data_IF_153793561711
#
_entry.id   IF_153793561711
#
_cell.length_a   1.000
_cell.length_b   1.000
_cell.length_c   1.000
_cell.angle_alpha   90.00
_cell.angle_beta   90.00
_cell.angle_gamma   90.00
#
_symmetry.space_group_name_H-M   'P 1'
#
loop_
_entity.id
_entity.type
_entity.pdbx_description
1 polymer ?
#
# COMPACT_ATOMS: atom_id res chain seq x y z
N UNK A 1 -32.17 5.22 19.69
CA UNK A 1 -33.44 4.91 18.84
C UNK A 1 -32.93 5.85 17.60
N UNK A 2 -32.35 5.37 16.45
CA UNK A 2 -32.46 6.28 15.00
C UNK A 2 -31.39 5.36 14.36
N UNK A 3 -31.76 5.15 12.92
CA UNK A 3 -31.50 4.93 11.83
C UNK A 3 -30.08 5.39 11.44
N UNK A 4 -29.06 4.12 11.02
CA UNK A 4 -28.84 3.84 9.27
C UNK A 4 -28.46 4.80 8.85
N UNK A 5 -27.43 4.82 8.49
CA UNK A 5 -26.56 5.39 7.02
C UNK A 5 -25.93 4.61 6.94
N UNK A 6 -26.55 3.00 5.41
CA UNK A 6 -25.84 2.15 4.75
C UNK A 6 -25.47 3.00 3.79
N UNK A 7 -23.57 3.33 3.53
CA UNK A 7 -23.51 3.68 2.66
C UNK A 7 -22.60 2.59 1.80
N UNK A 8 -23.06 2.62 0.37
CA UNK A 8 -23.04 1.18 -0.60
C UNK A 8 -21.77 1.25 -1.09
N UNK A 9 -20.68 1.53 -0.48
CA UNK A 9 -19.57 1.34 -1.31
C UNK A 9 -18.66 -0.14 -1.19
N UNK A 10 -19.08 -0.81 -0.20
CA UNK A 10 -18.21 -1.97 -0.43
C UNK A 10 -18.59 -3.24 -1.43
N UNK A 11 -19.48 -2.63 -2.28
CA UNK A 11 -20.18 -3.98 -3.73
C UNK A 11 -19.52 -3.48 -4.81
N UNK A 12 -18.65 -2.31 -4.75
CA UNK A 12 -18.00 -1.93 -6.29
C UNK A 12 -16.89 -2.31 -6.58
N UNK A 13 -15.98 -2.54 -5.36
CA UNK A 13 -14.39 -2.54 -5.79
C UNK A 13 -14.28 -4.19 -6.05
N UNK A 14 -15.21 -4.99 -5.94
CA UNK A 14 -14.63 -7.09 -6.62
C UNK A 14 -14.69 -6.77 -7.37
N UNK A 15 -15.49 -5.38 -8.97
CA UNK A 15 -14.77 -5.62 -10.16
C UNK A 15 -14.19 -4.71 -10.93
N UNK A 16 -12.92 -4.42 -9.60
CA UNK A 16 -11.53 -4.11 -10.64
C UNK A 16 -10.73 -5.20 -9.94
N UNK A 17 -10.67 -6.27 -9.40
CA UNK A 17 -9.90 -7.08 -8.77
C UNK A 17 -9.63 -8.41 -10.20
N UNK A 18 -8.49 -7.69 -11.16
CA UNK A 18 -8.37 -9.09 -12.05
C UNK A 18 -7.29 -9.58 -12.01
N UNK A 19 -6.68 -9.72 -10.84
CA UNK A 19 -5.97 -11.00 -10.90
C UNK A 19 -6.62 -11.69 -9.38
N UNK A 20 -6.90 -12.62 -9.67
CA UNK A 20 -7.37 -13.74 -9.12
C UNK A 20 -6.01 -14.68 -8.77
N UNK A 21 -6.55 -15.26 -7.55
CA UNK A 21 -4.89 -16.09 -6.79
C UNK A 21 -4.46 -17.09 -7.93
N UNK A 22 -3.25 -17.61 -8.16
CA UNK A 22 -3.14 -18.48 -9.44
C UNK A 22 -3.38 -19.86 -8.90
N UNK A 23 -4.77 -20.25 -9.26
CA UNK A 23 -5.52 -21.55 -9.17
C UNK A 23 -4.46 -22.98 -9.32
N UNK A 24 -3.65 -22.75 -9.60
CA UNK A 24 -2.38 -23.75 -9.60
C UNK A 24 -1.88 -24.28 -8.56
N UNK A 25 -0.87 -23.71 -8.22
CA UNK A 25 -0.44 -23.98 -7.30
C UNK A 25 -1.16 -24.51 -6.07
N UNK A 26 -2.07 -23.54 -5.47
CA UNK A 26 -3.02 -23.97 -4.28
C UNK A 26 -3.18 -25.24 -4.41
N UNK A 27 -3.78 -26.08 -5.06
CA UNK A 27 -4.39 -27.48 -5.53
C UNK A 27 -3.19 -28.33 -5.86
N UNK A 28 -1.79 -28.17 -6.05
CA UNK A 28 -0.62 -29.17 -6.02
C UNK A 28 -0.17 -29.50 -4.46
N UNK A 29 -0.44 -28.34 -3.83
CA UNK A 29 0.20 -28.47 -1.74
C UNK A 29 -1.31 -29.07 -1.09
N UNK A 30 -2.53 -30.00 -1.78
CA UNK A 30 -2.91 -30.26 -0.48
C UNK A 30 -4.13 -31.12 -1.11
N UNK A 31 -3.82 -32.36 -0.27
CA UNK A 31 -5.03 -33.21 -0.50
C UNK A 31 -6.35 -33.01 -0.38
N UNK A 32 -7.48 -33.18 -1.29
CA UNK A 32 -9.16 -32.68 -0.78
C UNK A 32 -9.46 -32.60 0.16
N UNK A 33 -10.46 -31.52 0.33
CA UNK A 33 -11.42 -31.15 1.34
C UNK A 33 -10.71 -30.44 2.97
N UNK A 34 -10.08 -29.12 2.08
CA UNK A 34 -9.65 -27.99 2.98
C UNK A 34 -10.50 -26.77 3.03
N UNK A 35 -10.60 -25.83 4.58
CA UNK A 35 -11.34 -24.77 3.74
C UNK A 35 -9.75 -23.85 3.18
N UNK A 36 -10.98 -22.79 2.13
CA UNK A 36 -9.56 -21.83 1.78
C UNK A 36 -8.64 -21.35 2.03
N UNK A 37 -8.99 -20.89 3.84
CA UNK A 37 -7.93 -20.23 4.40
C UNK A 37 -6.66 -21.33 4.91
N UNK A 38 -7.22 -22.73 5.39
CA UNK A 38 -5.69 -23.35 4.87
C UNK A 38 -5.30 -23.93 3.96
N UNK A 39 -5.92 -23.91 2.86
CA UNK A 39 -5.25 -24.39 1.51
C UNK A 39 -4.32 -23.00 0.91
N UNK A 40 -4.69 -21.87 1.40
CA UNK A 40 -3.85 -20.48 1.56
C UNK A 40 -2.37 -20.48 2.15
N UNK A 41 -3.00 -20.57 3.52
CA UNK A 41 -2.04 -20.89 4.78
C UNK A 41 -0.77 -21.91 4.37
N UNK A 42 -1.13 -23.12 3.84
CA UNK A 42 -0.42 -23.95 3.37
C UNK A 42 0.14 -24.16 2.23
N UNK A 43 -0.42 -23.47 1.21
CA UNK A 43 0.44 -22.76 -0.05
C UNK A 43 1.61 -21.81 0.03
N UNK A 44 1.30 -20.93 1.11
CA UNK A 44 2.12 -19.80 1.76
C UNK A 44 3.43 -20.51 2.54
N UNK A 45 3.49 -21.44 3.05
CA UNK A 45 4.51 -22.54 3.88
C UNK A 45 5.55 -23.13 2.39
N UNK A 46 4.53 -23.83 1.97
CA UNK A 46 5.38 -24.67 0.62
C UNK A 46 6.22 -23.52 -0.16
N UNK A 47 5.44 -22.47 -0.50
CA UNK A 47 5.92 -21.76 -1.74
C UNK A 47 6.94 -20.91 -1.04
N UNK A 48 6.83 -20.46 0.31
CA UNK A 48 8.10 -20.28 1.25
C UNK A 48 9.36 -20.86 1.11
N UNK A 49 9.37 -21.93 0.92
CA UNK A 49 10.28 -23.00 0.80
C UNK A 49 11.14 -23.25 -0.28
N UNK A 50 9.95 -23.25 -1.36
CA UNK A 50 10.40 -23.43 -2.51
C UNK A 50 11.28 -22.15 -2.90
N UNK A 51 10.92 -21.01 -2.54
CA UNK A 51 11.69 -19.57 -2.80
C UNK A 51 13.06 -19.74 -2.65
N UNK A 52 12.99 -20.68 -1.02
CA UNK A 52 14.52 -20.30 -0.50
C UNK A 52 15.54 -21.94 -1.38
N UNK A 53 14.42 -22.56 -1.57
CA UNK A 53 15.42 -24.20 -2.47
C UNK A 53 16.24 -23.25 -4.03
N UNK A 54 14.95 -22.58 -4.62
CA UNK A 54 15.32 -22.08 -5.55
C UNK A 54 16.96 -20.99 -5.59
N UNK A 55 16.45 -19.62 -4.39
CA UNK A 55 17.09 -18.96 -4.35
C UNK A 55 18.57 -19.03 -3.91
N UNK A 56 18.60 -20.20 -3.41
CA UNK A 56 20.07 -20.65 -2.32
C UNK A 56 20.62 -22.01 -3.58
N UNK A 57 20.38 -21.79 -4.77
CA UNK A 57 20.80 -22.90 -5.96
C UNK A 57 21.18 -24.54 -5.34
N UNK A 58 20.27 -25.01 -4.98
CA UNK A 58 20.50 -26.23 -4.16
C UNK A 58 20.05 -27.07 -5.08
N UNK A 59 21.25 -28.15 -4.87
CA UNK A 59 22.14 -28.89 -5.78
C UNK A 59 20.79 -29.97 -6.41
N UNK A 60 19.80 -30.01 -5.72
CA UNK A 60 19.11 -31.19 -5.95
C UNK A 60 17.49 -30.39 -5.59
N UNK A 61 16.85 -30.05 -6.94
CA UNK A 61 15.39 -29.53 -6.84
C UNK A 61 14.52 -30.97 -7.38
N UNK A 62 13.49 -30.79 -7.07
CA UNK A 62 12.25 -31.67 -7.01
C UNK A 62 11.64 -31.55 -8.52
N UNK A 63 11.85 -32.70 -9.34
CA UNK A 63 11.62 -33.12 -11.20
C UNK A 63 9.84 -32.16 -10.90
N UNK A 64 9.27 -31.58 -10.41
CA UNK A 64 8.44 -31.13 -10.30
C UNK A 64 8.21 -29.66 -10.23
N UNK A 65 9.64 -29.04 -9.77
CA UNK A 65 9.88 -27.62 -9.65
C UNK A 65 9.89 -27.20 -10.95
N UNK A 66 9.09 -26.93 -11.55
CA UNK A 66 9.57 -26.06 -13.12
C UNK A 66 9.54 -24.28 -12.56
N UNK A 67 10.01 -24.07 -13.91
CA UNK A 67 10.22 -22.34 -13.02
C UNK A 67 9.08 -21.73 -13.54
N UNK A 68 7.38 -22.33 -13.89
CA UNK A 68 6.11 -21.72 -14.12
C UNK A 68 5.78 -22.21 -12.74
N UNK A 69 5.97 -23.00 -12.10
CA UNK A 69 5.64 -22.71 -10.34
C UNK A 69 6.38 -22.11 -9.54
N UNK A 70 7.64 -22.32 -9.59
CA UNK A 70 8.45 -20.97 -8.98
C UNK A 70 7.88 -19.57 -9.06
N UNK A 71 7.33 -19.42 -10.75
CA UNK A 71 7.26 -17.87 -10.63
C UNK A 71 5.49 -17.70 -9.80
N UNK A 72 4.83 -18.36 -10.15
CA UNK A 72 3.67 -18.99 -9.02
C UNK A 72 3.98 -18.68 -7.74
N UNK A 73 4.69 -19.47 -7.46
CA UNK A 73 4.95 -19.40 -5.53
C UNK A 73 5.48 -17.78 -5.13
N UNK A 74 6.30 -16.95 -6.34
CA UNK A 74 6.82 -16.08 -6.13
C UNK A 74 5.58 -14.90 -6.03
N UNK A 75 4.49 -15.12 -6.64
CA UNK A 75 3.79 -14.15 -6.74
C UNK A 75 2.66 -14.40 -5.46
N UNK A 76 1.98 -15.47 -5.17
CA UNK A 76 1.81 -15.92 -4.46
C UNK A 76 2.22 -15.01 -2.88
N UNK A 77 3.66 -15.67 -2.49
CA UNK A 77 3.98 -14.79 -1.73
C UNK A 77 4.36 -12.79 -1.36
N UNK A 78 3.96 -12.52 -2.75
CA UNK A 78 4.03 -11.26 -3.42
C UNK A 78 2.61 -10.68 -2.63
N UNK A 79 1.29 -11.60 -2.87
CA UNK A 79 0.14 -11.33 -3.05
C UNK A 79 -0.19 -10.83 -1.02
N UNK A 80 0.42 -12.07 -0.62
CA UNK A 80 0.29 -12.40 0.75
C UNK A 80 1.03 -11.25 2.02
N UNK A 81 1.87 -10.35 1.38
CA UNK A 81 2.08 -9.12 1.81
C UNK A 81 1.42 -7.78 1.22
N UNK A 82 1.44 -8.21 0.34
CA UNK A 82 0.11 -7.11 -0.28
C UNK A 82 -1.49 -6.95 0.66
N UNK A 83 -1.69 -8.32 0.84
CA UNK A 83 -3.06 -8.16 1.46
C UNK A 83 -3.07 -8.04 2.61
N UNK A 84 -1.32 -7.98 3.67
CA UNK A 84 -1.55 -7.56 4.83
C UNK A 84 -0.96 -6.13 5.01
N UNK A 85 -0.57 -5.19 4.18
CA UNK A 85 0.08 -4.51 4.13
C UNK A 85 -0.18 -3.16 3.29
N UNK A 86 -1.44 -3.32 2.54
CA UNK A 86 -1.61 -2.22 1.34
C UNK A 86 -2.68 -1.43 1.75
N UNK A 87 -3.08 -1.45 3.16
CA UNK A 87 -4.33 -0.98 3.92
C UNK A 87 -3.73 0.33 4.61
N UNK A 88 -4.24 1.30 4.58
CA UNK A 88 -3.68 2.41 5.82
C UNK A 88 -4.09 1.86 7.14
N UNK A 89 -5.60 1.59 7.60
CA UNK A 89 -5.74 0.89 8.32
C UNK A 89 -4.67 -0.46 9.38
N UNK A 90 -4.43 -1.15 8.44
CA UNK A 90 -3.24 -2.02 8.76
C UNK A 90 -1.96 -1.48 9.14
N UNK A 91 -1.75 -0.66 8.01
CA UNK A 91 0.07 -0.08 8.35
C UNK A 91 0.35 0.88 9.44
N UNK A 92 -1.12 1.51 10.18
CA UNK A 92 -0.89 2.27 11.23
C UNK A 92 -0.74 1.48 11.91
N UNK A 93 -1.06 -0.04 12.29
CA UNK A 93 -0.88 -1.25 13.65
C UNK A 93 0.62 -1.50 13.49
N UNK A 94 0.82 -1.75 12.44
CA UNK A 94 2.07 -2.89 12.05
C UNK A 94 2.93 -2.04 11.58
N UNK A 95 3.44 -1.02 10.53
CA UNK A 95 4.89 0.11 10.29
C UNK A 95 5.03 0.86 11.41
N UNK A 96 3.54 1.45 11.30
CA UNK A 96 3.48 2.84 11.97
C UNK A 96 4.32 2.95 13.43
N UNK A 97 4.25 2.06 14.56
CA UNK A 97 4.60 1.89 15.49
C UNK A 97 6.61 1.98 15.68
N UNK A 98 7.31 0.59 14.82
CA UNK A 98 8.07 1.24 14.14
C UNK A 98 8.61 2.37 13.56
N UNK A 99 8.34 2.74 12.31
CA UNK A 99 8.17 4.45 12.10
C UNK A 99 8.37 5.41 12.68
N UNK A 100 7.46 5.57 13.89
CA UNK A 100 7.11 6.53 14.80
C UNK A 100 8.76 6.54 15.80
N UNK A 101 9.01 5.66 15.82
CA UNK A 101 10.14 5.05 17.23
C UNK A 101 11.25 5.32 16.24
N UNK A 102 11.55 5.35 14.79
CA UNK A 102 12.23 5.62 14.34
C UNK A 102 13.15 6.94 14.03
N UNK A 103 11.56 7.69 13.85
CA UNK A 103 11.24 9.02 13.73
C UNK A 103 12.15 9.40 14.92
N UNK A 104 11.16 8.99 16.32
CA UNK A 104 12.14 9.81 17.33
C UNK A 104 12.94 9.77 18.11
N UNK A 105 13.84 8.67 17.11
CA UNK A 105 15.36 8.70 17.74
C UNK A 105 16.01 9.49 16.74
N UNK A 106 15.97 9.89 15.42
CA UNK A 106 16.58 10.37 14.60
C UNK A 106 16.35 11.87 15.08
N UNK A 107 15.31 12.20 15.76
CA UNK A 107 14.45 13.67 16.59
C UNK A 107 15.16 13.56 17.63
N UNK A 108 15.63 13.14 18.63
CA UNK A 108 16.14 12.82 19.63
C UNK A 108 17.95 12.69 19.21
N UNK A 109 18.31 12.73 18.45
CA UNK A 109 19.59 12.64 17.63
C UNK A 109 20.10 14.35 17.52
N UNK A 110 18.88 14.67 16.77
CA UNK A 110 18.97 15.60 16.14
C UNK A 110 18.84 17.12 17.30
N UNK A 111 18.21 16.65 17.95
CA UNK A 111 18.09 17.76 19.37
C UNK A 111 19.24 17.71 20.26
N UNK A 112 19.94 16.36 20.74
CA UNK A 112 21.33 16.70 21.37
C UNK A 112 22.51 16.99 19.92
N UNK A 113 22.60 17.06 19.03
CA UNK A 113 23.31 17.89 18.07
C UNK A 113 23.31 19.23 18.28
N UNK A 114 21.87 19.55 18.44
CA UNK A 114 21.58 21.23 19.08
C UNK A 114 22.14 21.86 20.35
N UNK A 115 22.19 21.09 21.00
CA UNK A 115 22.27 21.63 22.54
C UNK A 115 24.22 21.27 22.40
N UNK A 116 24.28 20.52 21.71
CA UNK A 116 25.76 20.28 21.74
C UNK A 116 26.16 21.49 21.45
N UNK A 117 26.09 22.17 20.16
CA UNK A 117 26.60 23.32 19.58
C UNK A 117 25.96 24.66 20.23
N UNK A 118 25.33 24.42 21.28
CA UNK A 118 24.66 25.74 21.86
C UNK A 118 23.83 26.69 21.10
N UNK A 119 22.51 25.79 20.14
CA UNK A 119 21.47 25.61 19.80
C UNK A 119 20.22 25.54 20.33
N UNK A 120 19.29 26.42 20.40
CA UNK A 120 17.96 26.63 20.72
C UNK A 120 17.30 25.12 20.10
N UNK A 121 16.86 23.87 21.77
CA UNK A 121 16.03 23.19 20.43
C UNK A 121 14.21 23.68 20.35
N UNK A 122 14.15 23.38 19.04
CA UNK A 122 12.62 24.03 18.65
C UNK A 122 11.28 22.91 18.50
N UNK A 123 11.75 21.74 18.40
CA UNK A 123 10.79 21.10 18.10
C UNK A 123 10.52 19.62 18.81
N UNK A 124 9.59 18.53 19.63
CA UNK A 124 9.95 17.59 20.29
C UNK A 124 9.58 16.62 19.72
N UNK A 125 9.99 15.46 20.30
CA UNK A 125 9.70 14.04 19.60
C UNK A 125 8.22 13.54 19.31
N UNK A 126 7.79 12.71 18.16
CA UNK A 126 7.02 11.95 18.24
C UNK A 126 6.92 12.05 19.22
N UNK A 127 4.85 11.41 19.69
CA UNK A 127 4.51 10.56 20.99
C UNK A 127 5.07 9.37 20.83
N UNK A 128 5.58 8.67 22.40
CA UNK A 128 5.95 7.15 21.47
C UNK A 128 4.66 6.38 21.60
N UNK A 129 4.54 5.25 20.62
CA UNK A 129 4.35 4.14 20.02
C UNK A 129 3.58 3.68 21.19
N UNK A 130 2.35 3.34 21.39
CA UNK A 130 1.48 2.71 22.69
C UNK A 130 1.72 3.41 24.00
N UNK A 131 2.35 4.38 24.08
CA UNK A 131 2.22 4.99 25.37
C UNK A 131 3.67 4.80 26.38
N UNK A 132 4.75 3.90 25.66
CA UNK A 132 6.16 3.64 26.01
C UNK A 132 6.93 3.31 25.15
N UNK A 133 8.03 3.51 25.31
CA UNK A 133 9.70 3.20 24.21
C UNK A 133 9.43 1.93 24.66
N UNK A 134 8.98 1.10 22.96
CA UNK A 134 9.19 -0.68 23.10
C UNK A 134 10.54 -0.87 22.59
N UNK A 135 11.42 -0.17 22.38
CA UNK A 135 12.72 -0.52 22.04
C UNK A 135 13.79 0.38 22.23
N UNK A 136 13.60 0.45 24.18
CA UNK A 136 14.53 1.26 24.87
C UNK A 136 16.06 1.05 25.33
N UNK A 137 16.92 0.81 24.01
CA UNK A 137 18.12 0.72 24.55
C UNK A 137 19.09 1.74 23.27
N UNK A 138 18.81 2.21 22.06
CA UNK A 138 18.98 3.30 21.67
C UNK A 138 18.93 4.48 22.25
N UNK A 139 20.34 4.68 22.54
CA UNK A 139 20.65 5.98 22.93
C UNK A 139 21.32 6.95 22.26
N UNK A 140 21.49 8.44 22.79
CA UNK A 140 21.64 9.39 21.52
C UNK A 140 22.78 9.22 21.03
N UNK A 141 23.94 8.19 21.91
CA UNK A 141 25.23 8.15 21.43
C UNK A 141 25.22 7.07 20.25
N UNK A 142 24.53 6.52 19.67
CA UNK A 142 24.85 5.97 19.19
C UNK A 142 24.91 6.28 17.56
N UNK A 143 25.77 5.81 16.78
CA UNK A 143 25.51 6.88 15.32
C UNK A 143 25.57 5.52 14.32
N UNK A 144 25.02 4.84 14.60
CA UNK A 144 24.28 3.43 13.68
C UNK A 144 23.10 2.45 15.03
N UNK A 145 21.82 2.25 14.52
CA UNK A 145 20.88 1.31 15.34
C UNK A 145 20.29 0.68 13.92
N UNK A 146 20.43 -1.01 14.54
CA UNK A 146 19.92 -1.88 13.52
C UNK A 146 18.91 -2.90 13.90
N UNK A 147 18.20 -2.48 12.93
CA UNK A 147 16.75 -3.78 13.58
C UNK A 147 17.03 -4.83 12.51
N UNK A 148 17.27 -6.46 13.48
CA UNK A 148 17.01 -7.11 12.40
C UNK A 148 15.36 -7.72 12.71
N UNK A 149 15.27 -7.81 11.66
CA UNK A 149 13.58 -8.60 11.54
C UNK A 149 13.01 -9.10 10.20
N UNK A 150 11.83 -8.97 9.74
CA UNK A 150 11.54 -10.52 9.20
C UNK A 150 10.74 -9.14 7.56
N UNK A 151 11.00 -9.76 6.31
CA UNK A 151 10.36 -9.14 5.30
C UNK A 151 9.27 -8.71 5.65
N UNK A 152 8.06 -9.26 6.63
CA UNK A 152 6.96 -8.15 6.87
C UNK A 152 7.22 -6.74 7.45
N UNK A 153 8.19 -6.74 8.53
CA UNK A 153 8.40 -5.73 8.96
C UNK A 153 8.96 -4.73 7.73
N UNK A 154 9.30 -4.93 6.92
CA UNK A 154 10.08 -3.93 5.37
C UNK A 154 8.81 -3.65 4.69
N UNK A 155 7.64 -4.75 4.38
CA UNK A 155 6.89 -4.20 3.94
C UNK A 155 5.79 -3.51 4.65
N UNK A 156 5.59 -3.60 5.85
CA UNK A 156 4.60 -2.86 6.87
C UNK A 156 5.41 -1.25 6.75
N UNK A 157 6.83 -1.21 6.95
CA UNK A 157 6.88 0.37 6.95
C UNK A 157 7.20 0.82 5.89
N UNK A 158 7.47 0.03 4.58
CA UNK A 158 7.19 1.05 3.56
C UNK A 158 6.34 1.34 3.09
N UNK A 159 5.06 0.34 3.12
CA UNK A 159 3.78 0.43 2.95
C UNK A 159 3.30 1.83 3.70
N UNK A 160 3.52 1.77 5.06
CA UNK A 160 3.02 3.17 5.82
C UNK A 160 4.17 4.24 5.08
N UNK A 161 5.11 3.95 4.30
CA UNK A 161 6.27 5.69 3.86
C UNK A 161 5.09 5.91 3.06
N UNK A 162 4.11 4.87 2.44
CA UNK A 162 3.41 4.88 0.83
C UNK A 162 4.22 4.69 -0.41
N UNK A 163 5.57 3.93 -0.12
CA UNK A 163 6.52 3.46 -0.92
C UNK A 163 6.67 2.21 -1.38
N UNK A 164 5.51 1.14 -0.58
CA UNK A 164 5.42 -0.07 -0.74
C UNK A 164 5.21 -0.83 -2.29
N UNK A 165 5.93 -1.67 -3.20
CA UNK A 165 5.49 -1.88 -4.44
C UNK A 165 4.78 -3.50 -4.52
N UNK A 166 4.38 -3.75 -3.55
CA UNK A 166 3.12 -4.35 -3.57
C UNK A 166 4.19 -6.09 -3.33
N UNK A 167 5.77 -5.99 -3.47
CA UNK A 167 6.09 -6.95 -3.41
C UNK A 167 6.85 -7.56 -2.05
N UNK A 168 7.16 -8.87 -2.18
CA UNK A 168 7.64 -9.68 -0.79
C UNK A 168 9.28 -8.84 -0.88
N UNK A 169 9.47 -8.36 -0.17
CA UNK A 169 11.19 -7.73 0.17
C UNK A 169 12.37 -9.27 0.08
N UNK A 170 12.91 -8.89 -0.88
CA UNK A 170 14.11 -10.04 -0.94
C UNK A 170 14.62 -10.26 0.64
N UNK A 171 15.35 -11.66 0.43
CA UNK A 171 16.71 -11.79 1.54
C UNK A 171 17.49 -11.07 1.59
N UNK A 172 17.59 -10.59 2.85
CA UNK A 172 18.88 -9.61 3.03
C UNK A 172 18.77 -8.62 2.74
N UNK A 173 17.55 -7.96 2.27
CA UNK A 173 17.00 -6.47 1.91
C UNK A 173 17.27 -5.34 3.27
N UNK A 174 17.17 -4.14 3.13
CA UNK A 174 17.55 -3.49 3.95
C UNK A 174 16.89 -2.03 3.70
N UNK A 175 16.31 -1.22 4.29
CA UNK A 175 15.82 -0.09 4.67
C UNK A 175 16.57 0.75 5.12
N UNK A 176 17.37 2.19 4.95
CA UNK A 176 18.34 2.81 5.91
C UNK A 176 17.67 4.06 5.94
N UNK A 177 17.30 4.61 6.90
CA UNK A 177 17.52 6.08 7.19
C UNK A 177 18.27 6.99 7.67
N UNK A 178 19.09 7.54 7.00
CA UNK A 178 20.25 8.82 6.88
C UNK A 178 19.90 9.55 7.19
N UNK A 179 20.16 10.70 8.92
CA UNK A 179 19.97 11.40 9.35
C UNK A 179 21.01 12.70 8.75
N UNK A 180 21.08 13.80 8.33
CA UNK A 180 22.17 14.70 7.98
C UNK A 180 21.37 16.28 8.41
N UNK A 181 22.68 17.04 8.61
CA UNK A 181 22.51 18.08 9.17
C UNK A 181 23.06 19.01 8.06
N UNK A 182 22.22 20.07 7.23
CA UNK A 182 22.54 20.80 6.52
C UNK A 182 22.71 22.11 6.38
N UNK A 183 23.84 22.73 6.62
CA UNK A 183 24.13 24.05 6.60
C UNK A 183 24.66 24.68 5.29
N UNK A 184 23.22 25.86 5.25
CA UNK A 184 23.10 26.45 4.01
C UNK A 184 23.68 28.12 4.17
N UNK A 185 25.10 28.48 3.75
CA UNK A 185 25.77 29.66 3.89
C UNK A 185 24.30 30.59 2.91
N UNK A 186 23.51 31.14 3.89
CA UNK A 186 22.75 32.16 3.27
C UNK A 186 23.47 33.16 3.04
N UNK A 187 23.20 34.00 1.71
CA UNK A 187 23.72 35.28 1.24
C UNK A 187 23.52 36.19 2.71
N UNK A 188 24.59 37.10 2.73
CA UNK A 188 24.69 38.12 4.23
C UNK A 188 23.24 39.03 4.13
N UNK A 189 22.95 39.47 2.95
CA UNK A 189 22.04 40.26 3.11
C UNK A 189 20.49 39.79 3.41
N UNK A 190 19.69 38.76 3.72
CA UNK A 190 18.62 37.72 4.22
C UNK A 190 18.41 38.23 5.68
N UNK A 191 18.00 39.40 5.87
CA UNK A 191 17.54 39.30 7.66
C UNK A 191 16.14 37.72 7.69
N UNK A 192 16.61 36.96 7.38
CA UNK A 192 15.99 35.79 7.69
C UNK A 192 15.90 35.50 8.94
N UNK A 193 15.23 35.06 9.81
CA UNK A 193 14.85 34.45 10.95
C UNK A 193 14.64 32.86 10.82
N UNK A 194 15.61 32.22 10.63
CA UNK A 194 15.91 31.01 10.43
C UNK A 194 16.23 30.21 11.63
N UNK A 195 14.80 30.27 12.37
CA UNK A 195 14.71 29.52 13.45
C UNK A 195 14.20 27.51 12.77
N UNK A 196 14.99 27.75 11.76
CA UNK A 196 14.45 26.80 10.55
C UNK A 196 15.52 25.19 11.25
N UNK A 197 14.88 24.41 11.67
CA UNK A 197 15.28 23.38 11.80
C UNK A 197 15.98 22.32 10.61
N UNK A 198 17.78 22.28 11.11
CA UNK A 198 18.37 22.12 9.31
C UNK A 198 18.33 20.76 9.31
N UNK A 199 17.58 19.68 9.84
CA UNK A 199 18.00 18.53 9.87
C UNK A 199 17.14 17.64 8.54
N UNK A 200 17.87 16.87 7.63
CA UNK A 200 17.60 15.85 6.93
C UNK A 200 17.50 14.55 6.88
N UNK A 201 16.47 13.65 6.63
CA UNK A 201 16.44 12.39 6.03
C UNK A 201 16.24 11.98 4.95
N UNK A 202 17.51 11.15 4.71
CA UNK A 202 17.26 10.61 3.39
C UNK A 202 16.99 8.69 3.39
N UNK A 203 16.05 8.36 2.69
CA UNK A 203 15.68 6.90 3.03
C UNK A 203 16.29 6.06 1.89
N UNK A 204 16.83 5.01 2.08
CA UNK A 204 17.22 4.75 0.74
C UNK A 204 16.94 2.87 1.59
N UNK A 205 16.69 2.21 0.20
CA UNK A 205 15.98 1.07 0.06
C UNK A 205 16.76 0.34 -0.38
N UNK A 206 17.63 -0.75 0.06
CA UNK A 206 18.53 -1.69 -0.84
C UNK A 206 17.97 -3.80 -0.32
N UNK A 207 17.62 -3.30 -1.66
CA UNK A 207 16.72 -4.88 -2.41
C UNK A 207 17.37 -6.13 -2.76
N UNK A 208 19.05 -5.48 -2.95
CA UNK A 208 19.60 -6.97 -3.78
C UNK A 208 21.06 -7.35 -3.47
N UNK A 209 21.79 -8.18 -3.67
CA UNK A 209 23.27 -8.57 -3.27
C UNK A 209 23.88 -8.46 -4.11
N UNK A 210 24.72 -7.34 -4.44
CA UNK A 210 26.04 -7.54 -5.59
C UNK A 210 25.90 -8.84 -5.82
N UNK A 211 26.74 -9.62 -7.03
CA UNK A 211 28.14 -9.75 -7.36
C UNK A 211 28.65 -8.70 -7.90
N UNK A 212 30.12 -8.60 -7.49
CA UNK A 212 31.37 -7.54 -7.51
C UNK A 212 31.09 -7.23 -8.74
N UNK A 213 30.56 -7.74 -10.05
CA UNK A 213 31.15 -7.67 -11.46
C UNK A 213 29.60 -6.95 -11.73
N UNK A 214 28.84 -6.47 -11.38
CA UNK A 214 27.43 -6.15 -11.79
C UNK A 214 27.11 -4.86 -10.80
N UNK A 215 27.88 -4.09 -10.20
CA UNK A 215 27.63 -3.01 -9.12
C UNK A 215 27.06 -1.60 -10.10
N UNK A 216 25.80 -1.81 -10.35
CA UNK A 216 24.91 -0.59 -11.03
C UNK A 216 25.29 0.32 -9.75
N UNK A 217 25.20 1.74 -10.16
CA UNK A 217 25.77 2.41 -9.11
C UNK A 217 23.75 3.30 -8.44
N UNK A 218 23.05 2.65 -9.36
CA UNK A 218 21.58 3.12 -8.77
C UNK A 218 21.47 2.49 -7.73
N UNK A 219 21.66 3.31 -5.98
CA UNK A 219 21.29 3.47 -5.14
C UNK A 219 19.63 3.82 -5.13
N UNK A 220 18.61 2.92 -4.91
CA UNK A 220 17.26 3.11 -4.85
C UNK A 220 16.83 3.71 -3.36
N UNK A 221 16.66 5.43 -3.85
CA UNK A 221 16.53 6.11 -2.90
C UNK A 221 14.80 6.70 -2.93
N UNK A 222 14.36 6.39 -1.82
CA UNK A 222 13.06 6.18 -1.44
C UNK A 222 12.31 7.94 -1.32
N UNK A 223 11.08 8.19 -1.70
CA UNK A 223 10.38 9.45 -1.64
C UNK A 223 9.98 9.09 -0.53
N UNK A 224 9.13 9.39 0.53
CA UNK A 224 7.83 9.07 1.35
C UNK A 224 6.81 9.76 1.09
N UNK A 225 5.89 9.92 1.03
CA UNK A 225 4.73 10.36 0.63
C UNK A 225 4.73 11.63 1.44
N UNK A 226 4.49 12.49 0.95
CA UNK A 226 4.19 14.34 2.03
C UNK A 226 5.78 14.91 2.40
N UNK A 227 7.29 13.76 1.63
CA UNK A 227 8.20 15.10 1.70
C UNK A 227 7.84 15.91 0.54
N UNK A 228 7.69 17.04 0.13
CA UNK A 228 7.59 17.70 -0.79
C UNK A 228 8.32 19.39 -0.66
N UNK A 229 9.85 18.94 -2.04
CA UNK A 229 10.37 19.97 -2.02
C UNK A 229 10.57 20.50 -3.18
N UNK A 230 10.20 21.49 -3.43
CA UNK A 230 10.80 22.67 -4.38
C UNK A 230 11.91 22.50 -4.35
N UNK A 231 12.70 22.31 -5.90
CA UNK A 231 14.23 21.85 -6.09
C UNK A 231 14.84 22.55 -5.44
N UNK A 232 16.10 22.30 -4.36
CA UNK A 232 17.40 23.09 -3.82
C UNK A 232 18.27 22.99 -5.20
N UNK A 233 17.88 24.23 -5.89
CA UNK A 233 19.41 24.55 -6.64
C UNK A 233 20.26 24.98 -6.15
N UNK A 234 21.20 23.83 -5.70
CA UNK A 234 22.70 24.16 -5.79
C UNK A 234 22.95 24.78 -7.72
N UNK A 235 23.92 26.08 -7.76
CA UNK A 235 24.17 26.51 -8.39
C UNK A 235 25.76 25.24 -9.45
N UNK A 236 24.95 25.03 -10.11
CA UNK A 236 25.54 23.48 -11.07
C UNK A 236 25.15 22.41 -10.62
N UNK A 237 24.11 21.81 -10.22
CA UNK A 237 23.70 20.27 -10.43
C UNK A 237 22.34 20.18 -11.31
N UNK A 238 22.16 19.46 -12.71
CA UNK A 238 21.01 18.83 -13.17
C UNK A 238 19.60 19.29 -12.49
N UNK A 239 18.64 19.41 -12.65
CA UNK A 239 17.02 19.29 -12.65
C UNK A 239 16.67 17.86 -12.20
N UNK A 240 17.24 17.22 -10.92
CA UNK A 240 16.58 16.18 -10.58
C UNK A 240 16.36 16.02 -8.93
N UNK A 241 15.34 16.29 -8.18
CA UNK A 241 14.92 16.49 -7.42
C UNK A 241 15.85 15.98 -5.91
N UNK A 242 16.32 17.29 -5.73
CA UNK A 242 17.33 16.50 -4.22
C UNK A 242 16.34 15.44 -3.76
N UNK A 243 16.95 14.50 -3.40
CA UNK A 243 16.82 13.10 -2.29
C UNK A 243 16.37 13.05 -0.91
N UNK A 244 16.29 14.62 -0.11
CA UNK A 244 16.29 14.70 0.83
C UNK A 244 14.89 15.43 1.03
N UNK A 245 14.38 15.14 2.66
CA UNK A 245 13.47 15.31 3.22
C UNK A 245 13.47 15.71 4.45
N UNK A 246 13.06 17.02 4.74
CA UNK A 246 12.98 17.71 5.63
C UNK A 246 12.52 16.68 7.36
N UNK A 247 13.42 16.56 8.13
CA UNK A 247 12.88 15.94 9.24
C UNK A 247 11.46 16.22 9.87
N UNK A 248 11.18 17.39 10.00
CA UNK A 248 9.94 17.52 10.34
C UNK A 248 8.97 17.28 10.00
N UNK A 249 9.08 17.33 8.37
CA UNK A 249 8.10 17.21 7.47
C UNK A 249 7.49 16.16 7.01
N UNK A 250 8.96 14.97 7.45
CA UNK A 250 8.86 14.00 7.59
C UNK A 250 8.00 13.42 8.79
N UNK A 251 7.84 13.77 10.01
CA UNK A 251 7.36 14.25 11.16
C UNK A 251 5.51 14.17 11.17
N UNK A 252 5.82 15.39 10.82
CA UNK A 252 4.32 15.79 10.42
C UNK A 252 3.52 14.61 8.91
N UNK A 253 4.13 14.23 8.67
CA UNK A 253 2.99 12.85 7.70
C UNK A 253 3.10 11.95 8.71
N UNK A 254 3.59 11.19 9.23
CA UNK A 254 3.91 10.56 10.39
C UNK A 254 3.02 10.58 12.05
N UNK A 255 2.76 11.62 11.86
CA UNK A 255 2.02 12.19 13.42
C UNK A 255 0.52 11.98 12.85
N UNK A 256 0.26 10.85 14.71
CA UNK A 256 -1.00 10.87 14.31
C UNK A 256 -1.26 9.88 13.27
N UNK A 257 -0.69 8.79 12.24
CA UNK A 257 -1.06 7.77 11.77
C UNK A 257 -0.48 6.49 12.30
N UNK A 258 0.32 6.74 12.91
CA UNK A 258 0.31 5.15 14.27
C UNK A 258 0.05 5.20 15.15
N UNK A 259 -0.56 3.92 15.50
CA UNK A 259 -1.07 3.13 17.27
C UNK A 259 -0.49 4.19 18.31
N UNK A 260 -1.10 4.94 19.02
CA UNK A 260 -1.12 5.36 20.00
C UNK A 260 -1.62 4.56 21.47
N UNK A 261 -1.30 5.30 22.68
CA UNK A 261 -1.49 4.40 23.92
C UNK A 261 -2.72 4.23 24.37
N UNK A 262 -3.93 4.64 23.13
CA UNK A 262 -5.32 4.77 23.74
C UNK A 262 -5.60 2.50 23.54
N UNK A 263 -6.08 2.53 25.24
CA UNK A 263 -6.68 0.91 25.64
C UNK A 263 -7.40 0.24 24.51
N UNK A 264 -8.08 0.83 23.53
CA UNK A 264 -9.03 0.52 22.34
C UNK A 264 -8.67 -0.23 20.95
N UNK A 265 -7.62 0.47 20.72
CA UNK A 265 -7.34 -0.05 19.27
C UNK A 265 -7.20 -1.05 18.49
N UNK A 266 -7.14 -2.61 19.61
CA UNK A 266 -7.00 -3.71 19.57
C UNK A 266 -7.57 -4.78 19.81
N UNK A 267 -8.81 -4.13 20.65
CA UNK A 267 -9.42 -4.99 21.33
C UNK A 267 -9.79 -6.10 20.40
N UNK A 268 -9.55 -7.32 20.83
CA UNK A 268 -9.74 -8.31 19.94
C UNK A 268 -11.24 -8.67 20.04
N UNK A 269 -12.34 -8.72 19.10
CA UNK A 269 -12.85 -9.62 19.01
C UNK A 269 -12.71 -11.00 18.35
N UNK A 270 -13.09 -11.69 19.54
CA UNK A 270 -12.96 -12.86 19.84
C UNK A 270 -12.84 -13.94 18.17
N UNK A 271 -11.68 -14.41 17.66
CA UNK A 271 -11.76 -15.32 16.81
C UNK A 271 -11.75 -14.02 15.26
N UNK A 272 -11.24 -13.26 14.96
CA UNK A 272 -10.75 -12.21 13.75
C UNK A 272 -9.98 -13.43 12.88
N UNK A 273 -9.27 -13.99 13.04
CA UNK A 273 -8.90 -15.32 12.45
C UNK A 273 -9.76 -16.27 11.75
N UNK A 274 -10.58 -16.35 12.31
CA UNK A 274 -11.92 -17.32 12.20
C UNK A 274 -12.98 -16.69 11.56
N UNK A 275 -12.98 -15.57 11.24
CA UNK A 275 -14.25 -14.39 10.43
C UNK A 275 -13.12 -14.54 9.35
N UNK A 276 -11.95 -14.41 8.64
CA UNK A 276 -11.53 -14.09 7.88
C UNK A 276 -12.01 -14.97 6.47
N UNK A 277 -12.64 -16.53 7.14
CA UNK A 277 -13.46 -17.41 6.31
C UNK A 277 -15.00 -16.60 5.32
N UNK A 278 -15.50 -15.81 6.33
CA UNK A 278 -16.23 -14.96 6.10
C UNK A 278 -16.05 -14.03 4.57
N UNK A 279 -14.93 -13.72 4.70
CA UNK A 279 -14.53 -12.41 3.89
C UNK A 279 -14.04 -13.47 2.11
N UNK A 280 -13.95 -14.31 2.60
CA UNK A 280 -13.22 -15.50 1.21
C UNK A 280 -14.63 -16.01 0.82
N UNK A 281 -15.09 -16.78 1.25
CA UNK A 281 -17.00 -17.86 0.83
C UNK A 281 -17.71 -16.43 0.49
N UNK A 282 -18.11 -16.33 -1.10
CA UNK A 282 -19.18 -15.66 -1.60
C UNK A 282 -20.24 -15.83 -0.74
N UNK A 283 -20.69 -14.78 0.23
CA UNK A 283 -21.82 -14.90 0.90
C UNK A 283 -22.77 -15.15 -0.33
N UNK A 284 -23.89 -16.47 0.25
CA UNK A 284 -24.78 -16.72 -0.95
C UNK A 284 -25.88 -15.82 -0.87
N UNK A 285 -26.13 -14.74 0.20
CA UNK A 285 -26.67 -13.80 0.14
C UNK A 285 -26.81 -12.83 -1.15
N UNK A 286 -25.32 -12.94 -1.45
CA UNK A 286 -24.82 -11.62 -2.31
C UNK A 286 -25.47 -12.04 -3.82
N UNK A 287 -25.32 -13.26 -3.95
CA UNK A 287 -25.76 -14.11 -5.35
C UNK A 287 -27.27 -13.95 -5.59
N UNK A 288 -28.30 -14.00 -4.23
CA UNK A 288 -29.66 -13.62 -4.14
C UNK A 288 -29.78 -12.22 -4.21
N UNK A 289 -29.11 -10.96 -3.64
CA UNK A 289 -29.23 -9.73 -4.16
C UNK A 289 -29.27 -9.24 -5.37
N UNK A 290 -27.66 -10.16 -5.82
CA UNK A 290 -28.00 -10.00 -7.39
C UNK A 290 -28.89 -10.16 -8.42
N UNK A 291 -28.96 -11.42 -8.59
CA UNK A 291 -30.45 -11.79 -9.06
C UNK A 291 -31.78 -11.12 -9.21
N UNK A 292 -32.01 -10.76 -7.35
CA UNK A 292 -32.79 -10.05 -7.41
C UNK A 292 -33.36 -8.68 -8.04
N UNK A 293 -31.54 -7.69 -8.11
CA UNK A 293 -31.45 -6.56 -8.93
C UNK A 293 -30.95 -6.70 -10.04
N UNK A 294 -31.31 -7.83 -11.04
CA UNK A 294 -31.27 -8.11 -12.32
C UNK A 294 -32.65 -8.53 -12.67
N UNK A 295 -33.43 -9.36 -11.63
CA UNK A 295 -35.09 -9.26 -12.24
C UNK A 295 -35.39 -8.05 -12.14
N UNK A 296 -35.19 -6.89 -11.07
CA UNK A 296 -36.15 -5.57 -10.74
C UNK A 296 -35.32 -4.70 -12.38
N UNK A 297 -33.93 -4.78 -12.49
CA UNK A 297 -33.91 -4.00 -13.74
C UNK A 297 -34.57 -4.44 -15.37
N UNK A 298 -34.30 -6.08 -14.88
CA UNK A 298 -35.66 -6.46 -16.84
C UNK A 298 -36.82 -5.95 -16.53
N UNK A 299 -37.35 -6.22 -15.29
CA UNK A 299 -39.06 -5.70 -14.87
C UNK A 299 -39.21 -4.03 -15.30
N UNK A 300 -38.17 -3.76 -14.81
CA UNK A 300 -38.03 -2.33 -15.21
C UNK A 300 -37.80 -1.60 -16.70
N UNK A 301 -37.14 -2.59 -17.55
CA UNK A 301 -36.87 -2.30 -19.17
C UNK A 301 -38.45 -2.40 -19.90
N UNK A 302 -38.58 -4.00 -19.41
CA UNK A 302 -39.84 -4.32 -19.71
C UNK A 302 -41.27 -3.14 -19.55
N UNK A 303 -41.54 -2.94 -18.66
CA UNK A 303 -42.19 -1.91 -18.15
C UNK A 303 -41.95 -0.48 -19.13
N UNK A 304 -40.64 0.30 -18.97
CA UNK A 304 -40.40 1.50 -20.38
C UNK A 304 -40.52 0.86 -21.69
N UNK A 305 -40.18 -0.37 -21.61
CA UNK A 305 -41.54 -0.59 -23.45
C UNK A 305 -42.72 -0.76 -23.58
N UNK A 306 -43.17 -1.15 -22.51
CA UNK A 306 -44.65 -1.37 -22.57
C UNK A 306 -45.00 0.02 -22.89
N UNK A 307 -44.44 1.07 -21.76
CA UNK A 307 -44.49 2.28 -21.94
C UNK A 307 -44.60 3.42 -23.46
N UNK A 308 -43.49 2.91 -23.94
CA UNK A 308 -42.88 3.46 -24.99
C UNK A 308 -44.02 3.10 -26.07
N UNK A 309 -44.33 1.24 -26.22
CA UNK A 309 -45.36 1.64 -26.92
C UNK A 309 -46.74 1.47 -26.55
N UNK A 310 -47.42 2.03 -25.51
CA UNK A 310 -48.35 2.88 -25.39
C UNK A 310 -48.15 4.17 -25.92
N UNK A 311 -47.10 5.16 -25.94
CA UNK A 311 -47.21 6.30 -26.47
C UNK A 311 -47.04 6.23 -28.15
N UNK A 312 -46.70 5.28 -28.65
CA UNK A 312 -46.50 5.29 -30.71
C UNK A 312 -47.85 4.54 -30.78
N UNK A 313 -48.88 4.07 -29.62
CA UNK A 313 -50.32 4.01 -30.30
C UNK A 313 -51.18 4.97 -30.25
N UNK A 314 -50.68 6.06 -29.47
CA UNK A 314 -51.33 7.44 -29.18
C UNK A 314 -51.01 8.20 -30.26
N UNK A 315 -49.99 8.17 -30.83
CA UNK A 315 -49.10 9.01 -32.14
C UNK A 315 -49.80 8.46 -33.23
N UNK A 316 -51.15 8.02 -34.04
CA UNK A 316 -51.14 7.25 -35.23
C UNK A 316 -52.43 8.40 -36.07
N UNK A 317 -52.19 9.35 -36.99
CA UNK A 317 -53.08 9.91 -37.54
C UNK A 317 -53.49 8.78 -38.28
N UNK A 318 -55.12 9.68 -38.81
CA UNK A 318 -56.13 9.06 -39.33
C UNK A 318 -55.87 9.24 -40.60
N UNK A 319 -56.58 8.23 -41.41
CA UNK A 319 -55.46 8.11 -43.56
C UNK A 319 -56.36 9.10 -43.68
N UNK A 320 -55.51 10.13 -44.69
CA UNK A 320 -56.06 11.05 -45.22
C UNK A 320 -56.10 10.11 -46.90
N UNK A 321 -57.20 10.58 -47.44
CA UNK A 321 -57.28 10.01 -49.04
C UNK A 321 -56.56 10.38 -50.20
N UNK A 322 -56.78 9.79 -51.50
CA UNK A 322 -55.91 9.51 -52.22
C UNK A 322 -55.99 11.10 -53.61
N UNK A 323 -54.57 11.31 -53.95
CA UNK A 323 -55.25 12.30 -55.07
C UNK A 323 -53.38 12.34 -56.06
N UNK A 324 -53.71 11.65 -57.21
CA UNK A 324 -53.02 11.00 -57.92
C UNK A 324 -52.20 12.64 -58.57
N UNK A 325 -50.81 11.98 -59.17
CA UNK A 325 -50.13 13.23 -59.91
C UNK A 325 -49.47 12.32 -61.56
N UNK A 326 -49.30 13.28 -62.80
CA UNK A 326 -49.34 12.70 -63.94
C UNK A 326 -47.87 13.18 -64.24
N UNK A 327 -47.98 12.36 -65.18
CA UNK A 327 -46.58 12.62 -66.72
C UNK A 327 -45.01 13.53 -66.39
N UNK A 328 -44.38 12.92 -66.97
CA UNK A 328 -43.29 13.93 -68.22
C UNK A 328 -42.11 14.24 -67.58
N UNK A 329 -41.18 14.36 -68.45
CA UNK A 329 -40.52 14.11 -69.87
C UNK A 329 -39.41 14.61 -69.59
N UNK A 330 -38.49 13.60 -69.67
CA UNK A 330 -36.78 13.95 -71.08
C UNK A 330 -36.28 14.88 -70.69
N UNK A 331 -34.92 14.69 -70.25
CA UNK A 331 -33.42 14.29 -71.49
C UNK A 331 -32.78 13.04 -71.07
#
# INVERSE_FOLDING_TARGET
MGHIFTSASSCHLIRKCNSAPPSNVAQLFSPQRQLPSKLLLGSWKACDSVTILVNHNASHKPSWLTPEIYADCVHLLDWKQYIRFSRASLTRLHGGPLLAHILRLLRTRANAQLLATGRKVSRSELPAPHGHEMLSNATVNHSLVSYFAHDSTLAAVLSHLGSFDSRKPPLASTLIFELHEIHWKLPEDSHSTHDSDPFYVRVIYRNYSWPESERTDSTIVLWPAGCVGEPVTPNQYNPGHTNWCWLYQLESTIRDTYAKSEPDECVQLAGWFHLWHKSITPNSSSLLQFIGLLFSQVMFFKFLQHHHQQQQQQQQPEPEQLRPSEHQSDR
#
